data_IF_658965542502
#
_entry.id   IF_658965542502
#
_cell.length_a   1.000
_cell.length_b   1.000
_cell.length_c   1.000
_cell.angle_alpha   90.00
_cell.angle_beta   90.00
_cell.angle_gamma   90.00
#
_symmetry.space_group_name_H-M   'P 1'
#
loop_
_entity.id
_entity.type
_entity.pdbx_description
1 polymer ?
#
# COMPACT_ATOMS: atom_id res chain seq x y z
N UNK A 1 -41.13 -4.66 43.55
CA UNK A 1 -39.72 -5.73 43.96
C UNK A 1 -39.87 -6.43 42.23
N UNK A 2 -40.62 -7.21 42.09
CA UNK A 2 -40.55 -7.92 40.53
C UNK A 2 -39.57 -6.93 39.57
N UNK A 3 -40.34 -5.92 39.19
CA UNK A 3 -39.96 -5.03 37.55
C UNK A 3 -38.62 -4.59 38.15
N UNK A 4 -37.89 -4.50 39.45
CA UNK A 4 -36.68 -3.78 39.48
C UNK A 4 -35.63 -4.71 39.34
N UNK A 5 -36.06 -6.03 39.82
CA UNK A 5 -35.23 -7.23 39.44
C UNK A 5 -35.25 -7.76 37.87
N UNK A 6 -36.56 -7.85 37.29
CA UNK A 6 -36.27 -8.01 36.12
C UNK A 6 -35.22 -7.24 35.03
N UNK A 7 -35.43 -5.68 35.44
CA UNK A 7 -34.99 -4.79 34.65
C UNK A 7 -33.40 -4.95 35.19
N UNK A 8 -32.81 -5.05 36.32
CA UNK A 8 -31.25 -5.78 36.42
C UNK A 8 -30.68 -6.59 35.79
N UNK A 9 -31.67 -8.25 35.85
CA UNK A 9 -31.52 -9.04 34.87
C UNK A 9 -31.19 -9.09 33.43
N UNK A 10 -32.02 -7.68 32.24
CA UNK A 10 -32.13 -7.13 30.85
C UNK A 10 -30.41 -6.69 31.11
N UNK A 11 -30.45 -5.45 31.66
CA UNK A 11 -29.35 -4.93 31.64
C UNK A 11 -27.67 -5.43 31.74
N UNK A 12 -27.91 -6.88 32.81
CA UNK A 12 -27.02 -7.91 32.57
C UNK A 12 -26.65 -8.36 31.52
N UNK A 13 -27.31 -8.91 31.17
CA UNK A 13 -27.60 -9.53 29.51
C UNK A 13 -27.04 -8.52 28.24
N UNK A 14 -27.60 -7.85 28.38
CA UNK A 14 -26.82 -6.99 27.23
C UNK A 14 -25.55 -6.40 27.47
N UNK A 15 -25.33 -6.13 28.92
CA UNK A 15 -23.74 -6.00 29.21
C UNK A 15 -22.90 -7.44 28.35
N UNK A 16 -23.72 -8.67 28.98
CA UNK A 16 -22.46 -9.64 28.72
C UNK A 16 -22.87 -9.96 26.64
N UNK A 17 -23.80 -9.57 26.12
CA UNK A 17 -24.08 -9.51 24.78
C UNK A 17 -22.91 -8.46 24.07
N UNK A 18 -22.88 -7.61 24.86
CA UNK A 18 -21.74 -6.24 24.53
C UNK A 18 -20.00 -6.58 24.62
N UNK A 19 -19.84 -7.27 25.76
CA UNK A 19 -18.36 -8.20 25.89
C UNK A 19 -18.04 -9.23 24.84
N UNK A 20 -19.06 -9.98 24.71
CA UNK A 20 -18.98 -11.34 23.86
C UNK A 20 -19.03 -10.64 22.60
N UNK A 21 -19.22 -9.86 22.08
CA UNK A 21 -18.75 -8.66 20.72
C UNK A 21 -17.27 -8.55 20.65
N UNK A 22 -16.73 -8.16 21.79
CA UNK A 22 -15.49 -7.43 21.55
C UNK A 22 -14.42 -8.76 21.44
N UNK A 23 -14.94 -9.75 21.38
CA UNK A 23 -13.70 -11.11 21.66
C UNK A 23 -13.68 -12.19 20.62
N UNK A 24 -14.73 -11.64 19.17
CA UNK A 24 -14.03 -12.13 17.64
C UNK A 24 -13.33 -11.17 17.39
N UNK A 25 -11.69 -10.46 18.01
CA UNK A 25 -10.78 -10.37 16.61
C UNK A 25 -10.78 -10.98 15.54
N UNK A 26 -11.67 -11.33 14.30
CA UNK A 26 -11.38 -12.05 13.68
C UNK A 26 -10.38 -12.14 12.89
N UNK A 27 -9.26 -13.35 13.10
CA UNK A 27 -7.76 -13.86 12.81
C UNK A 27 -7.71 -13.57 11.38
N UNK A 28 -6.83 -12.35 11.22
CA UNK A 28 -7.24 -12.04 10.01
C UNK A 28 -5.48 -12.45 9.34
N UNK A 29 -5.58 -12.44 8.04
CA UNK A 29 -6.04 -12.70 6.97
C UNK A 29 -6.95 -14.23 7.10
N UNK A 30 -7.83 -14.19 6.36
CA UNK A 30 -8.79 -15.42 6.03
C UNK A 30 -9.04 -15.75 4.56
N UNK A 31 -8.48 -15.02 3.32
CA UNK A 31 -8.73 -14.97 2.54
C UNK A 31 -7.97 -14.32 1.39
N UNK A 32 -6.96 -14.92 0.13
CA UNK A 32 -6.36 -14.08 -0.17
C UNK A 32 -6.48 -12.56 -0.50
N UNK A 33 -5.39 -11.90 -0.22
CA UNK A 33 -4.87 -10.54 -0.13
C UNK A 33 -4.39 -10.06 -1.34
N UNK A 34 -5.26 -8.77 -2.19
CA UNK A 34 -5.18 -8.61 -3.43
C UNK A 34 -3.69 -7.31 -3.32
N UNK A 35 -2.75 -7.23 -3.91
CA UNK A 35 -2.02 -6.64 -4.42
C UNK A 35 -2.09 -5.88 -5.14
N UNK A 36 -2.24 -4.37 -5.07
CA UNK A 36 -2.73 -3.37 -6.18
C UNK A 36 -1.10 -2.98 -6.84
N UNK A 37 -0.66 -2.82 -8.50
CA UNK A 37 0.43 -2.60 -8.43
C UNK A 37 0.38 -1.54 -10.19
N UNK A 38 1.02 -0.76 -9.41
CA UNK A 38 0.60 0.68 -10.79
C UNK A 38 1.41 0.88 -11.48
N UNK A 39 1.90 -0.19 -12.06
CA UNK A 39 2.60 -0.26 -13.09
C UNK A 39 3.03 -1.69 -14.08
N UNK A 40 3.73 -2.10 -14.77
CA UNK A 40 3.64 -3.17 -15.63
C UNK A 40 5.01 -4.50 -15.14
N UNK A 41 4.32 -6.08 -15.14
CA UNK A 41 5.10 -6.73 -14.53
C UNK A 41 6.51 -6.64 -14.85
N UNK A 42 7.31 -7.21 -14.04
CA UNK A 42 8.75 -6.85 -14.63
C UNK A 42 9.28 -5.84 -14.09
N UNK A 43 8.40 -4.80 -13.79
CA UNK A 43 9.19 -3.47 -13.30
C UNK A 43 9.52 -3.35 -11.41
N UNK A 44 9.82 -2.26 -11.09
CA UNK A 44 10.31 -1.95 -9.81
C UNK A 44 9.61 -2.44 -8.89
N UNK A 45 8.39 -2.28 -8.82
CA UNK A 45 7.21 -2.76 -7.96
C UNK A 45 6.66 -4.35 -8.04
N UNK A 46 7.01 -4.67 -9.13
CA UNK A 46 6.72 -6.17 -9.35
C UNK A 46 7.89 -6.95 -8.68
N UNK A 47 9.15 -6.74 -8.97
CA UNK A 47 10.03 -7.04 -8.04
C UNK A 47 10.34 -6.67 -6.62
N UNK A 48 9.91 -5.65 -6.14
CA UNK A 48 9.52 -5.51 -4.75
C UNK A 48 8.44 -6.42 -4.63
N UNK A 49 7.19 -6.67 -4.78
CA UNK A 49 6.65 -7.57 -4.55
C UNK A 49 7.23 -9.09 -4.31
N UNK A 50 7.77 -8.96 -5.06
CA UNK A 50 8.62 -10.85 -5.88
C UNK A 50 9.51 -10.69 -4.79
N UNK A 51 10.35 -9.87 -3.95
CA UNK A 51 10.95 -10.31 -2.58
C UNK A 51 10.04 -10.48 -1.63
N UNK A 52 9.33 -9.45 -1.43
CA UNK A 52 8.63 -9.74 -0.22
C UNK A 52 7.49 -11.02 0.26
N UNK A 53 6.44 -11.24 -0.52
CA UNK A 53 5.74 -12.03 -1.02
C UNK A 53 5.37 -13.20 -0.29
N UNK A 54 6.79 -14.11 -0.71
CA UNK A 54 7.20 -15.87 0.03
C UNK A 54 7.08 -15.45 1.29
N UNK A 55 7.80 -14.79 1.87
CA UNK A 55 7.57 -14.43 3.45
C UNK A 55 6.48 -14.20 4.02
N UNK A 56 5.48 -12.75 3.40
CA UNK A 56 4.44 -12.41 4.01
C UNK A 56 3.49 -13.98 3.69
N UNK A 57 3.63 -14.88 2.82
CA UNK A 57 2.66 -15.82 2.26
C UNK A 57 2.37 -16.98 3.26
N UNK A 58 3.95 -16.96 3.79
CA UNK A 58 4.43 -18.25 4.83
C UNK A 58 3.93 -17.56 6.19
N UNK A 59 4.00 -16.15 6.56
CA UNK A 59 3.36 -15.75 7.84
C UNK A 59 1.96 -15.94 7.70
N UNK A 60 1.73 -15.23 7.00
CA UNK A 60 -0.31 -15.22 7.14
C UNK A 60 -0.66 -16.13 6.93
N UNK A 61 -0.34 -17.12 6.01
CA UNK A 61 -0.89 -18.46 5.85
C UNK A 61 -1.90 -18.29 4.90
N UNK A 62 -1.66 -17.52 4.02
CA UNK A 62 -2.44 -16.94 2.62
C UNK A 62 -1.74 -16.41 1.80
N UNK A 63 -2.56 -16.10 0.60
CA UNK A 63 -1.84 -15.64 -0.91
C UNK A 63 -1.54 -14.71 -0.90
N UNK A 64 -0.92 -13.66 -1.83
CA UNK A 64 -0.75 -12.56 -2.13
C UNK A 64 -0.82 -12.66 -3.27
N UNK A 65 -2.26 -11.75 -3.90
CA UNK A 65 -2.30 -12.06 -5.28
C UNK A 65 -2.08 -10.74 -6.14
N UNK A 66 -1.17 -10.73 -6.46
CA UNK A 66 -0.81 -9.13 -7.76
C UNK A 66 -1.76 -8.93 -8.25
N UNK A 67 -2.06 -7.62 -8.71
CA UNK A 67 -2.92 -7.20 -9.52
C UNK A 67 -2.33 -5.97 -10.15
N UNK A 68 -2.04 -5.94 -11.25
CA UNK A 68 -1.43 -5.00 -12.52
C UNK A 68 -2.95 -3.99 -12.69
N UNK A 69 -2.21 -2.82 -12.56
CA UNK A 69 -3.09 -1.47 -12.76
C UNK A 69 -2.50 -0.44 -13.30
N UNK A 70 -1.90 -0.78 -14.84
CA UNK A 70 -0.49 -0.04 -14.93
C UNK A 70 -1.63 1.34 -15.61
N UNK A 71 -0.81 2.38 -15.40
CA UNK A 71 -1.26 4.32 -16.11
C UNK A 71 -1.06 5.01 -15.59
N UNK A 72 -0.85 6.00 -16.09
CA UNK A 72 -0.79 7.64 -15.43
C UNK A 72 0.25 7.62 -14.17
N UNK A 73 0.72 7.10 -14.20
CA UNK A 73 2.18 7.16 -13.16
C UNK A 73 1.63 5.95 -11.90
N UNK A 74 0.64 5.45 -12.16
CA UNK A 74 0.31 4.30 -11.29
C UNK A 74 -1.09 5.35 -10.18
N UNK A 75 -1.68 6.01 -10.59
CA UNK A 75 -2.28 6.86 -10.70
C UNK A 75 -3.96 5.82 -10.15
N UNK A 76 -4.48 4.93 -11.05
CA UNK A 76 -5.53 4.23 -11.48
C UNK A 76 -5.55 3.44 -10.73
N UNK A 77 -4.05 2.85 -9.57
CA UNK A 77 -3.99 1.55 -8.91
C UNK A 77 -4.25 2.51 -7.52
N UNK A 78 -3.75 3.76 -7.47
CA UNK A 78 -3.77 4.83 -6.08
C UNK A 78 -5.39 4.90 -5.96
N UNK A 79 -6.02 5.38 -6.91
CA UNK A 79 -7.50 5.50 -7.32
C UNK A 79 -8.08 4.56 -6.31
N UNK A 80 -8.17 2.80 -7.35
CA UNK A 80 -8.88 1.86 -6.70
C UNK A 80 -8.84 1.84 -5.17
N UNK A 81 -7.26 1.89 -5.21
CA UNK A 81 -6.40 1.50 -3.33
C UNK A 81 -7.77 2.53 -2.73
N UNK A 82 -7.91 3.70 -3.07
CA UNK A 82 -8.21 4.94 -1.86
C UNK A 82 -9.89 4.06 -1.53
N UNK A 83 -10.67 3.94 -2.85
CA UNK A 83 -11.94 3.40 -3.11
C UNK A 83 -12.31 2.10 -2.40
N UNK A 84 -11.44 0.90 -2.22
CA UNK A 84 -10.81 0.14 -0.93
C UNK A 84 -11.74 -0.19 -0.26
N UNK A 85 -11.98 -1.20 -0.01
CA UNK A 85 -12.85 -1.30 1.31
C UNK A 85 -11.35 -1.15 2.90
N UNK A 86 -11.39 -0.64 3.71
CA UNK A 86 -10.64 -0.54 4.36
C UNK A 86 -10.27 -1.81 5.45
N UNK A 87 -10.56 -3.08 4.68
CA UNK A 87 -10.22 -4.31 5.41
C UNK A 87 -9.18 -5.07 5.41
N UNK A 88 -8.39 -4.68 4.81
CA UNK A 88 -6.70 -5.21 5.02
C UNK A 88 -6.66 -5.83 2.99
N UNK A 89 -8.09 -6.20 2.84
CA UNK A 89 -7.61 -7.31 1.84
C UNK A 89 -7.32 -6.85 0.76
N UNK A 90 -7.15 -5.69 0.46
CA UNK A 90 -6.82 -4.82 -0.80
C UNK A 90 -5.53 -4.34 -0.12
N UNK A 91 -4.36 -3.94 -0.64
CA UNK A 91 -3.47 -3.61 -0.24
C UNK A 91 -2.65 -3.07 -1.80
N UNK A 92 -1.56 -1.65 -1.60
CA UNK A 92 -1.28 -1.12 -2.99
C UNK A 92 0.66 -1.19 -2.79
N UNK A 93 1.41 -1.33 -3.54
CA UNK A 93 2.71 -1.07 -3.98
C UNK A 93 2.45 0.28 -4.22
N UNK A 94 2.98 1.00 -3.49
CA UNK A 94 3.29 2.66 -3.57
C UNK A 94 4.61 3.26 -3.73
N UNK A 95 5.33 3.42 -5.07
CA UNK A 95 6.24 4.02 -4.95
C UNK A 95 6.89 5.44 -5.48
N UNK A 96 8.07 6.10 -4.28
CA UNK A 96 8.51 7.47 -4.72
C UNK A 96 9.09 7.84 -5.92
N UNK A 97 8.66 8.06 -7.05
CA UNK A 97 8.19 9.39 -6.14
C UNK A 97 6.71 9.88 -6.86
N UNK A 98 6.17 9.04 -7.13
CA UNK A 98 4.60 9.14 -7.91
C UNK A 98 3.30 9.21 -6.80
N UNK A 99 3.92 8.75 -5.57
CA UNK A 99 2.91 8.68 -4.27
C UNK A 99 2.68 10.42 -3.98
N UNK A 100 3.66 11.55 -3.39
CA UNK A 100 4.02 12.57 -3.36
C UNK A 100 3.66 13.79 -4.67
N UNK A 101 4.33 12.84 -6.13
CA UNK A 101 4.15 14.12 -7.33
C UNK A 101 2.85 14.10 -7.98
N UNK A 102 1.76 12.79 -8.07
CA UNK A 102 0.96 13.03 -8.50
C UNK A 102 -0.27 13.86 -7.96
N UNK A 103 -0.48 13.96 -6.99
CA UNK A 103 -1.16 15.14 -6.40
C UNK A 103 -0.71 16.65 -6.56
N UNK A 104 0.81 16.68 -6.54
CA UNK A 104 0.97 17.93 -6.89
C UNK A 104 0.90 18.68 -7.94
N UNK A 105 1.02 17.70 -9.15
CA UNK A 105 1.33 17.66 -10.60
C UNK A 105 -0.49 17.77 -11.03
N UNK A 106 -1.34 17.13 -10.86
CA UNK A 106 -2.70 16.92 -11.88
C UNK A 106 -3.71 16.76 -10.11
N UNK A 107 -5.00 16.79 -10.87
CA UNK A 107 -6.30 16.57 -10.37
C UNK A 107 -5.99 15.07 -9.94
N UNK A 108 -6.34 14.65 -8.64
CA UNK A 108 -6.08 13.02 -8.33
C UNK A 108 -7.68 12.59 -8.02
N UNK A 109 -7.76 11.50 -8.60
CA UNK A 109 -9.28 10.92 -7.61
C UNK A 109 -8.94 10.69 -6.00
N UNK A 110 -7.91 10.62 -5.48
CA UNK A 110 -7.49 10.50 -4.23
C UNK A 110 -6.52 10.84 -3.52
N UNK A 111 -6.27 10.91 -2.30
CA UNK A 111 -5.67 12.17 -1.87
C UNK A 111 -4.55 11.06 -0.70
N UNK A 112 -3.19 12.15 -0.34
CA UNK A 112 -2.29 11.39 0.34
C UNK A 112 -3.39 10.74 1.75
N UNK A 113 -4.05 11.27 2.32
CA UNK A 113 -4.79 11.10 3.55
C UNK A 113 -5.74 9.84 3.22
N UNK A 114 -6.40 9.60 2.04
CA UNK A 114 -6.89 8.42 2.11
C UNK A 114 -6.22 6.84 2.31
N UNK A 115 -4.45 6.89 1.64
CA UNK A 115 -3.59 5.66 1.76
C UNK A 115 -3.03 5.68 3.28
N UNK A 116 -3.16 4.41 3.85
CA UNK A 116 -2.37 4.75 4.81
C UNK A 116 -1.10 3.54 4.56
N UNK A 117 -0.03 4.43 5.47
CA UNK A 117 1.64 3.67 5.28
C UNK A 117 1.84 2.47 6.23
N UNK A 118 1.67 0.98 5.65
CA UNK A 118 1.85 -0.46 6.65
C UNK A 118 3.39 -0.23 7.06
N UNK A 119 4.24 -0.16 5.49
CA UNK A 119 5.74 -0.51 5.65
C UNK A 119 6.56 0.01 4.51
N UNK A 120 7.86 0.50 4.85
CA UNK A 120 8.68 1.28 4.13
C UNK A 120 9.52 -0.63 3.68
N UNK A 121 9.22 -0.81 2.49
CA UNK A 121 9.98 -2.49 2.00
C UNK A 121 11.66 -1.95 1.67
N UNK A 122 11.78 -0.74 0.33
CA UNK A 122 12.50 -0.71 0.51
C UNK A 122 13.24 1.32 0.15
N UNK A 123 14.69 1.29 0.26
CA UNK A 123 14.86 2.71 0.53
C UNK A 123 15.90 2.62 -0.66
N UNK A 124 15.72 3.18 -2.01
CA UNK A 124 16.50 3.00 -3.45
C UNK A 124 16.77 5.17 -3.25
N UNK A 125 17.98 5.16 -3.52
CA UNK A 125 18.73 6.63 -3.55
C UNK A 125 18.38 6.52 -5.34
N UNK A 126 17.73 8.12 -5.62
CA UNK A 126 18.32 8.07 -7.12
C UNK A 126 19.55 8.39 -7.13
N UNK A 127 20.20 7.67 -8.50
CA UNK A 127 21.71 7.88 -8.44
C UNK A 127 21.40 8.79 -10.62
N UNK A 128 22.12 9.21 -10.98
CA UNK A 128 23.03 9.97 -11.83
C UNK A 128 23.65 8.58 -12.66
N UNK A 129 23.19 8.00 -13.50
CA UNK A 129 23.73 7.06 -14.79
C UNK A 129 24.09 7.65 -15.94
N UNK A 130 25.05 7.72 -16.30
CA UNK A 130 25.73 7.73 -17.71
C UNK A 130 26.21 6.33 -18.69
N UNK A 131 26.48 6.44 -19.82
CA UNK A 131 26.84 5.64 -20.73
C UNK A 131 27.99 5.06 -20.06
N UNK A 132 28.48 3.71 -20.22
CA UNK A 132 30.06 3.64 -19.59
C UNK A 132 30.93 3.86 -20.46
N UNK A 133 30.94 3.63 -21.71
CA UNK A 133 32.07 4.11 -23.02
C UNK A 133 31.59 5.38 -23.46
N UNK A 134 30.93 6.24 -22.97
CA UNK A 134 30.61 7.65 -22.97
C UNK A 134 31.77 8.76 -22.43
N UNK A 135 31.79 10.01 -22.69
CA UNK A 135 32.61 11.09 -22.41
C UNK A 135 32.00 11.36 -21.09
N UNK A 136 31.14 11.39 -20.67
CA UNK A 136 30.94 11.96 -19.54
C UNK A 136 31.67 10.85 -18.10
N UNK A 137 32.57 11.29 -17.50
CA UNK A 137 33.37 10.60 -16.64
C UNK A 137 32.62 11.00 -14.85
N UNK A 138 32.60 12.53 -14.78
CA UNK A 138 32.43 13.11 -13.47
C UNK A 138 31.29 14.09 -13.87
N UNK A 139 30.70 14.65 -12.68
CA UNK A 139 29.36 15.34 -12.44
C UNK A 139 29.44 16.75 -13.17
N UNK A 140 30.71 16.93 -12.77
CA UNK A 140 31.57 18.24 -13.33
C UNK A 140 31.49 18.34 -15.25
N UNK A 141 31.97 17.14 -15.56
CA UNK A 141 31.37 16.88 -17.22
C UNK A 141 30.08 16.82 -17.66
N UNK A 142 29.34 16.05 -16.77
CA UNK A 142 27.87 16.21 -17.11
C UNK A 142 27.34 17.57 -16.85
N UNK A 143 27.29 18.42 -15.70
CA UNK A 143 26.91 19.95 -15.46
C UNK A 143 27.56 20.86 -16.81
N UNK A 144 28.88 20.84 -17.18
CA UNK A 144 29.55 21.20 -17.97
C UNK A 144 29.07 20.93 -19.51
N UNK A 145 28.26 19.70 -20.06
CA UNK A 145 27.68 18.91 -21.03
C UNK A 145 26.12 19.98 -20.56
N UNK A 146 25.63 19.89 -19.81
CA UNK A 146 23.78 20.74 -19.87
C UNK A 146 24.05 21.73 -20.04
N UNK A 147 24.90 22.47 -19.64
CA UNK A 147 25.02 24.35 -20.12
C UNK A 147 25.34 24.72 -21.24
N UNK A 148 26.06 23.33 -22.22
CA UNK A 148 26.30 24.26 -23.42
C UNK A 148 25.07 23.79 -24.34
N UNK A 149 24.33 23.15 -23.90
CA UNK A 149 22.85 23.09 -24.70
C UNK A 149 21.78 24.43 -25.10
#
# INVERSE_FOLDING_TARGET
MHNRLKLFVLTTVVVALLAAAGAQAAEYPRKPINVLIGFAPGGGSDVMLSMVRPHLEKLFKTTMVPVYKPGSGADIAFTELAMSKPDGYTVGITTTPQVPINPIVRETQWKMSDLIPVANVVTDPGILVVRADGPLKTLADFLKAAKGC
#
